data_IF_775355315166
#
_entry.id   IF_775355315166
#
_cell.length_a   1.000
_cell.length_b   1.000
_cell.length_c   1.000
_cell.angle_alpha   90.00
_cell.angle_beta   90.00
_cell.angle_gamma   90.00
#
_symmetry.space_group_name_H-M   'P 1'
#
loop_
_entity.id
_entity.type
_entity.pdbx_description
1 polymer ?
#
# COMPACT_ATOMS: atom_id res chain seq x y z
N UNK A 1 -13.47 -5.39 50.28
CA UNK A 1 -15.02 -5.65 49.25
C UNK A 1 -15.33 -5.41 47.96
N UNK A 2 -15.03 -4.65 47.49
CA UNK A 2 -15.08 -4.37 45.95
C UNK A 2 -14.79 -6.05 45.05
N UNK A 3 -13.50 -6.85 45.40
CA UNK A 3 -13.41 -7.66 44.45
C UNK A 3 -14.27 -9.13 44.78
N UNK A 4 -14.94 -9.18 45.93
CA UNK A 4 -15.94 -10.19 46.37
C UNK A 4 -17.20 -9.92 45.27
N UNK A 5 -17.56 -8.72 45.34
CA UNK A 5 -19.02 -8.31 44.61
C UNK A 5 -18.64 -9.11 43.08
N UNK A 6 -17.64 -8.44 42.22
CA UNK A 6 -17.34 -9.40 40.65
C UNK A 6 -17.04 -10.45 40.98
N UNK A 7 -16.64 -11.04 42.69
CA UNK A 7 -16.62 -12.71 42.24
C UNK A 7 -18.17 -12.94 42.15
N UNK A 8 -19.25 -12.46 42.70
CA UNK A 8 -20.35 -13.35 42.97
C UNK A 8 -21.48 -12.89 41.55
N UNK A 9 -20.83 -11.59 40.71
CA UNK A 9 -21.07 -11.08 39.51
C UNK A 9 -21.01 -12.13 38.30
N UNK A 10 -19.32 -12.50 38.65
CA UNK A 10 -18.93 -13.42 37.40
C UNK A 10 -19.15 -15.04 37.83
N UNK A 11 -19.72 -15.18 38.83
CA UNK A 11 -20.31 -16.78 39.83
C UNK A 11 -21.87 -17.18 38.96
N UNK A 12 -22.63 -15.87 39.38
CA UNK A 12 -24.18 -15.99 38.64
C UNK A 12 -23.88 -15.57 37.49
N UNK A 13 -22.94 -14.92 36.60
CA UNK A 13 -23.25 -14.80 35.19
C UNK A 13 -22.85 -16.23 34.55
N UNK A 14 -21.71 -17.12 34.83
CA UNK A 14 -21.62 -18.57 34.84
C UNK A 14 -22.78 -19.28 34.80
N UNK A 15 -23.39 -19.31 35.85
CA UNK A 15 -24.69 -19.99 36.45
C UNK A 15 -25.84 -19.46 35.14
N UNK A 16 -25.97 -18.42 34.90
CA UNK A 16 -27.00 -18.28 33.80
C UNK A 16 -26.48 -18.64 32.42
N UNK A 17 -25.01 -18.54 32.24
CA UNK A 17 -24.94 -19.07 30.75
C UNK A 17 -24.87 -20.71 30.95
N UNK A 18 -25.17 -21.31 32.20
CA UNK A 18 -25.34 -22.65 32.21
C UNK A 18 -26.80 -23.10 31.44
N UNK A 19 -27.65 -22.22 32.23
CA UNK A 19 -29.11 -22.22 32.17
C UNK A 19 -29.47 -21.98 31.03
N UNK A 20 -28.54 -20.36 30.15
CA UNK A 20 -29.03 -20.53 28.79
C UNK A 20 -28.55 -21.95 27.84
N UNK A 21 -27.24 -22.51 28.37
CA UNK A 21 -27.07 -23.77 27.38
C UNK A 21 -28.01 -25.05 27.66
N UNK A 22 -28.62 -24.90 28.92
CA UNK A 22 -29.82 -26.31 28.87
C UNK A 22 -31.24 -25.61 28.36
N UNK A 23 -31.29 -24.23 28.40
CA UNK A 23 -32.51 -23.61 28.18
C UNK A 23 -32.55 -24.07 26.14
N UNK A 24 -31.42 -24.03 25.38
CA UNK A 24 -30.89 -24.38 24.45
C UNK A 24 -31.49 -25.44 23.56
N UNK A 25 -30.70 -26.68 24.92
CA UNK A 25 -30.96 -27.45 24.66
C UNK A 25 -32.19 -28.28 24.79
N UNK A 26 -33.24 -28.17 25.66
CA UNK A 26 -34.24 -28.54 25.95
C UNK A 26 -35.20 -27.75 24.95
N UNK A 27 -34.87 -26.76 24.20
CA UNK A 27 -35.33 -26.20 22.69
C UNK A 27 -35.22 -27.46 21.64
N UNK A 28 -33.87 -27.16 21.28
CA UNK A 28 -33.41 -28.65 20.30
C UNK A 28 -33.89 -30.03 20.47
N UNK A 29 -34.41 -30.05 21.53
CA UNK A 29 -35.01 -31.22 21.77
C UNK A 29 -36.63 -31.64 21.92
N UNK A 30 -36.90 -30.55 22.21
CA UNK A 30 -38.93 -29.82 22.13
C UNK A 30 -38.97 -30.30 20.47
N UNK A 31 -38.32 -29.61 19.78
CA UNK A 31 -38.46 -29.52 18.12
C UNK A 31 -38.10 -31.01 17.59
N UNK A 32 -37.49 -31.81 18.05
CA UNK A 32 -37.26 -33.21 17.41
C UNK A 32 -38.40 -34.16 17.99
N UNK A 33 -39.21 -33.83 19.45
CA UNK A 33 -40.09 -34.37 19.52
C UNK A 33 -40.98 -34.14 18.72
N UNK A 34 -41.58 -33.01 18.33
CA UNK A 34 -42.32 -32.17 17.82
C UNK A 34 -42.17 -32.33 16.00
N UNK A 35 -41.02 -32.81 15.55
CA UNK A 35 -40.63 -33.24 14.06
C UNK A 35 -40.78 -32.05 13.37
N UNK A 36 -40.33 -30.60 13.77
CA UNK A 36 -40.26 -29.63 13.48
C UNK A 36 -38.72 -28.93 12.85
N UNK A 37 -38.70 -28.22 11.70
CA UNK A 37 -37.72 -28.02 11.51
C UNK A 37 -36.85 -26.75 12.27
N UNK A 38 -35.77 -26.82 12.75
CA UNK A 38 -34.67 -26.08 13.21
C UNK A 38 -34.71 -24.81 12.23
N UNK A 39 -34.97 -23.68 12.16
CA UNK A 39 -34.55 -22.44 11.69
C UNK A 39 -34.36 -21.21 12.42
N UNK A 40 -34.69 -21.04 13.69
CA UNK A 40 -34.08 -20.26 15.04
C UNK A 40 -34.14 -20.55 15.94
N UNK A 41 -33.22 -19.78 17.28
CA UNK A 41 -33.12 -20.25 18.37
C UNK A 41 -33.87 -18.94 19.15
N UNK A 42 -34.95 -19.22 20.28
CA UNK A 42 -35.58 -18.21 20.62
C UNK A 42 -35.22 -17.10 21.29
N UNK A 43 -35.80 -15.90 20.80
CA UNK A 43 -35.11 -14.35 21.10
C UNK A 43 -34.28 -14.39 22.91
N UNK A 44 -35.38 -14.57 23.32
CA UNK A 44 -35.23 -14.87 25.30
C UNK A 44 -33.99 -15.13 25.61
N UNK A 45 -33.74 -16.21 24.86
CA UNK A 45 -32.61 -17.57 24.84
C UNK A 45 -30.89 -16.81 24.36
N UNK A 46 -31.20 -16.27 22.98
CA UNK A 46 -30.16 -15.39 22.42
C UNK A 46 -30.11 -13.54 23.25
N UNK A 47 -30.64 -13.27 23.64
CA UNK A 47 -31.06 -12.12 24.55
C UNK A 47 -30.44 -12.04 25.93
N UNK A 48 -30.67 -13.38 26.70
CA UNK A 48 -29.93 -13.68 27.85
C UNK A 48 -28.77 -14.34 27.61
N UNK A 49 -28.35 -14.77 26.84
CA UNK A 49 -26.92 -15.30 26.34
C UNK A 49 -25.93 -14.16 26.20
N UNK A 50 -26.54 -13.34 25.26
CA UNK A 50 -25.58 -12.13 25.17
C UNK A 50 -25.45 -11.12 26.37
N UNK A 51 -26.70 -11.27 27.83
CA UNK A 51 -26.55 -10.48 28.85
C UNK A 51 -25.47 -10.81 29.80
N UNK A 52 -25.72 -12.96 29.85
CA UNK A 52 -24.92 -13.39 30.93
C UNK A 52 -23.21 -13.51 30.30
N UNK A 53 -23.17 -13.50 29.09
CA UNK A 53 -21.84 -13.21 28.47
C UNK A 53 -21.29 -12.03 28.60
N UNK A 54 -21.70 -10.88 28.47
CA UNK A 54 -21.25 -9.56 28.88
C UNK A 54 -20.88 -9.43 30.25
N UNK A 55 -21.98 -9.94 31.26
CA UNK A 55 -21.65 -9.56 32.78
C UNK A 55 -20.49 -10.76 33.17
N UNK A 56 -20.08 -11.73 32.61
CA UNK A 56 -19.21 -12.51 32.85
C UNK A 56 -17.48 -12.09 32.24
N UNK A 57 -17.61 -11.20 30.53
CA UNK A 57 -16.52 -10.68 30.76
C UNK A 57 -16.27 -9.63 31.51
N UNK A 58 -17.34 -8.94 31.72
CA UNK A 58 -17.10 -7.38 32.81
C UNK A 58 -16.62 -8.57 34.21
N UNK A 59 -17.01 -9.11 34.86
CA UNK A 59 -16.99 -9.30 36.44
C UNK A 59 -15.27 -10.04 35.99
N UNK A 60 -15.06 -11.32 34.62
CA UNK A 60 -13.98 -11.20 34.77
C UNK A 60 -12.52 -10.46 34.72
N UNK A 61 -12.71 -9.43 33.99
CA UNK A 61 -11.87 -8.44 33.71
C UNK A 61 -11.60 -7.46 35.24
N UNK A 62 -12.19 -7.51 36.00
CA UNK A 62 -12.32 -6.94 37.05
C UNK A 62 -11.57 -8.10 38.39
N UNK A 63 -11.80 -9.10 37.72
CA UNK A 63 -10.85 -10.55 39.02
C UNK A 63 -9.24 -10.50 38.03
N UNK A 64 -9.32 -10.69 37.03
CA UNK A 64 -7.96 -10.95 36.42
C UNK A 64 -6.58 -9.43 37.23
N UNK A 65 -7.20 -8.10 37.53
CA UNK A 65 -6.33 -7.53 37.68
C UNK A 65 -6.10 -6.48 36.97
N UNK A 66 -5.15 -5.83 37.14
CA UNK A 66 -3.86 -4.99 36.41
C UNK A 66 -3.58 -5.83 35.92
N UNK A 67 -3.50 -5.36 34.57
CA UNK A 67 -2.28 -6.12 33.60
C UNK A 67 -0.96 -5.87 33.90
N UNK A 68 -0.10 -6.67 34.66
CA UNK A 68 1.00 -6.25 34.82
C UNK A 68 2.04 -6.32 33.69
N UNK A 69 2.76 -5.63 33.60
CA UNK A 69 3.87 -5.19 32.68
C UNK A 69 4.92 -6.37 32.69
N UNK A 70 5.00 -7.35 32.14
CA UNK A 70 5.87 -8.32 31.60
C UNK A 70 7.13 -7.54 31.39
N UNK A 71 8.20 -7.27 32.42
CA UNK A 71 9.48 -6.83 32.44
C UNK A 71 10.25 -7.67 31.24
N UNK A 72 10.47 -7.11 30.25
CA UNK A 72 11.03 -7.65 29.15
C UNK A 72 12.58 -8.42 29.69
N UNK A 73 12.46 -9.65 29.63
CA UNK A 73 13.01 -10.50 29.82
C UNK A 73 14.73 -10.21 29.26
N UNK A 74 15.64 -10.62 30.12
CA UNK A 74 17.20 -9.97 29.38
C UNK A 74 17.70 -10.33 28.62
N UNK A 75 16.36 -12.09 28.04
CA UNK A 75 17.27 -13.10 27.43
C UNK A 75 16.20 -13.04 26.30
N UNK A 76 15.45 -11.78 26.13
CA UNK A 76 14.51 -12.38 24.65
C UNK A 76 15.20 -12.92 23.47
N UNK A 77 16.62 -12.25 23.30
CA UNK A 77 17.08 -12.55 21.83
C UNK A 77 17.56 -14.03 22.16
N UNK A 78 17.72 -15.06 23.05
CA UNK A 78 18.20 -16.40 23.18
C UNK A 78 17.63 -17.44 22.03
N UNK A 79 18.27 -17.75 21.58
CA UNK A 79 17.64 -19.07 20.28
C UNK A 79 17.37 -20.42 21.74
N UNK A 80 16.86 -21.11 21.27
CA UNK A 80 16.31 -22.35 21.70
C UNK A 80 17.68 -23.13 22.08
N UNK A 81 18.93 -22.82 21.02
CA UNK A 81 19.56 -23.48 21.38
C UNK A 81 20.56 -23.38 22.60
N UNK A 82 20.72 -21.86 23.00
CA UNK A 82 21.50 -21.28 24.05
C UNK A 82 20.39 -21.36 25.58
N UNK A 83 19.14 -21.91 25.20
CA UNK A 83 18.32 -21.98 26.80
C UNK A 83 18.38 -23.03 26.52
N UNK A 84 18.55 -24.31 25.89
CA UNK A 84 18.88 -25.61 25.99
C UNK A 84 20.23 -26.56 26.22
N UNK A 85 20.75 -25.19 26.32
CA UNK A 85 22.73 -25.92 26.47
C UNK A 85 23.22 -26.14 25.44
N UNK A 86 22.56 -26.69 24.08
CA UNK A 86 23.05 -27.16 23.19
C UNK A 86 24.06 -27.34 22.34
N UNK A 87 25.32 -27.82 22.67
CA UNK A 87 26.57 -27.00 21.54
C UNK A 87 26.63 -27.04 20.22
N UNK A 88 26.40 -26.18 19.86
CA UNK A 88 26.60 -25.84 18.00
C UNK A 88 27.78 -26.58 17.93
N UNK A 89 27.53 -27.66 16.82
CA UNK A 89 28.88 -28.09 15.59
C UNK A 89 29.42 -27.34 14.98
N UNK A 90 30.40 -26.20 15.59
CA UNK A 90 31.34 -25.83 14.99
C UNK A 90 32.16 -26.66 14.07
N UNK A 91 31.43 -26.47 12.47
CA UNK A 91 32.01 -26.91 11.17
C UNK A 91 33.34 -26.09 10.98
N UNK A 92 34.36 -26.81 11.39
CA UNK A 92 35.58 -26.03 10.88
C UNK A 92 36.49 -26.17 9.61
N UNK A 93 36.46 -25.15 8.83
CA UNK A 93 36.92 -25.50 7.70
C UNK A 93 38.56 -25.64 7.88
N UNK A 94 38.05 -27.37 7.26
CA UNK A 94 39.59 -27.58 7.08
C UNK A 94 40.72 -27.24 7.00
N UNK A 95 41.75 -26.68 6.92
CA UNK A 95 42.98 -26.16 6.56
C UNK A 95 43.80 -26.79 5.20
N UNK A 96 42.92 -28.06 4.96
CA UNK A 96 43.70 -28.75 3.90
C UNK A 96 43.26 -28.43 2.38
N UNK A 97 42.03 -27.76 2.55
CA UNK A 97 41.82 -27.33 1.51
C UNK A 97 42.44 -26.07 0.55
N UNK A 98 43.53 -25.92 1.32
CA UNK A 98 44.54 -25.06 0.08
C UNK A 98 45.23 -26.04 -0.93
N UNK A 99 45.93 -27.17 0.24
CA UNK A 99 46.56 -28.07 -0.87
C UNK A 99 45.97 -29.11 -1.73
N UNK A 100 45.05 -28.85 -2.38
CA UNK A 100 44.71 -29.63 -3.39
C UNK A 100 45.03 -29.21 -4.34
N UNK A 101 45.96 -30.01 -5.11
CA UNK A 101 46.32 -29.71 -6.61
C UNK A 101 45.41 -28.77 -7.75
N UNK A 102 43.99 -29.17 -7.70
CA UNK A 102 42.78 -29.10 -8.26
C UNK A 102 42.24 -27.69 -7.93
N UNK A 103 42.43 -27.37 -6.75
CA UNK A 103 41.86 -26.10 -6.52
C UNK A 103 42.74 -24.57 -6.99
N UNK A 104 44.08 -25.15 -7.02
CA UNK A 104 45.06 -24.02 -7.65
C UNK A 104 45.29 -23.62 -8.86
N UNK A 105 44.82 -24.63 -9.74
CA UNK A 105 43.94 -24.31 -11.26
C UNK A 105 43.37 -23.99 -11.11
N UNK A 106 41.79 -23.98 -10.68
CA UNK A 106 40.55 -23.14 -10.41
C UNK A 106 40.93 -21.50 -10.21
N UNK A 107 41.81 -21.37 -9.54
CA UNK A 107 42.32 -20.63 -8.90
C UNK A 107 42.55 -19.26 -9.92
N UNK A 108 43.97 -19.89 -10.72
CA UNK A 108 44.29 -19.63 -11.80
C UNK A 108 43.66 -19.16 -12.57
N UNK A 109 42.46 -20.19 -13.27
CA UNK A 109 41.76 -19.78 -14.53
C UNK A 109 40.63 -18.56 -13.88
N UNK A 110 40.08 -18.51 -12.85
CA UNK A 110 39.34 -17.74 -12.33
C UNK A 110 40.57 -15.87 -12.28
N UNK A 111 41.57 -16.14 -12.09
CA UNK A 111 42.58 -14.72 -12.35
C UNK A 111 42.63 -14.19 -13.78
N UNK A 112 42.92 -15.25 -14.50
CA UNK A 112 42.50 -14.63 -15.69
C UNK A 112 41.84 -14.33 -16.93
N UNK A 113 40.32 -14.57 -15.82
CA UNK A 113 39.05 -14.24 -16.59
C UNK A 113 38.98 -12.77 -16.26
N UNK A 114 39.40 -12.33 -14.51
CA UNK A 114 38.88 -11.20 -14.34
C UNK A 114 40.54 -10.28 -14.56
N UNK A 115 41.44 -10.53 -15.29
CA UNK A 115 42.13 -9.16 -16.05
C UNK A 115 41.97 -9.18 -17.57
N UNK A 116 41.29 -10.02 -18.43
CA UNK A 116 40.64 -10.04 -19.37
C UNK A 116 39.53 -8.89 -19.27
N UNK A 117 38.90 -8.07 -18.57
CA UNK A 117 37.91 -7.83 -18.49
C UNK A 117 38.35 -6.30 -17.52
N UNK A 118 39.09 -5.85 -17.83
CA UNK A 118 39.82 -4.67 -16.76
C UNK A 118 40.24 -3.86 -18.58
N UNK A 119 40.74 -4.35 -19.09
CA UNK A 119 41.47 -3.37 -20.47
C UNK A 119 41.12 -2.63 -21.19
N UNK A 120 39.71 -2.76 -21.26
CA UNK A 120 38.46 -1.98 -22.03
C UNK A 120 37.76 -1.00 -21.79
N UNK A 121 38.64 0.66 -21.04
CA UNK A 121 37.71 1.21 -20.07
C UNK A 121 38.42 2.71 -19.65
N UNK A 122 39.11 3.41 -21.20
CA UNK A 122 39.71 4.85 -20.54
C UNK A 122 39.46 5.53 -22.39
N UNK A 123 39.10 6.33 -22.58
CA UNK A 123 38.87 8.13 -21.80
C UNK A 123 37.10 8.55 -22.65
N UNK A 124 36.38 9.38 -21.75
CA UNK A 124 36.49 10.51 -21.39
C UNK A 124 36.61 11.48 -22.44
N UNK A 125 35.76 12.53 -22.43
CA UNK A 125 35.06 13.70 -22.49
C UNK A 125 36.32 14.89 -22.49
N UNK A 126 35.71 16.00 -23.10
CA UNK A 126 34.43 16.84 -23.65
C UNK A 126 34.54 17.56 -25.09
N UNK A 127 33.67 18.56 -25.08
CA UNK A 127 32.78 19.17 -24.20
C UNK A 127 31.60 19.54 -24.79
N UNK A 128 30.82 20.84 -24.73
CA UNK A 128 29.74 21.33 -26.26
C UNK A 128 29.46 22.90 -25.75
N UNK A 129 29.07 23.35 -26.58
CA UNK A 129 27.88 24.69 -26.58
C UNK A 129 27.08 25.02 -27.85
N UNK A 130 26.26 25.78 -27.85
CA UNK A 130 24.82 25.57 -28.53
C UNK A 130 25.32 26.68 -30.07
N UNK A 131 24.55 26.28 -30.91
CA UNK A 131 23.66 28.10 -31.58
C UNK A 131 22.75 27.29 -32.40
N UNK A 132 21.46 27.64 -32.20
CA UNK A 132 20.48 28.17 -33.14
C UNK A 132 20.70 28.85 -33.96
N UNK A 133 20.28 29.47 -35.61
CA UNK A 133 18.93 29.35 -36.02
C UNK A 133 19.41 28.89 -37.31
N UNK A 134 18.30 28.45 -38.44
CA UNK A 134 17.13 29.20 -39.47
C UNK A 134 16.87 28.37 -40.11
N UNK A 135 15.43 28.72 -41.01
CA UNK A 135 14.87 28.26 -42.02
C UNK A 135 15.26 27.95 -43.73
N UNK A 136 15.93 26.67 -43.43
CA UNK A 136 16.15 26.83 -45.42
C UNK A 136 16.26 25.27 -45.09
N UNK A 137 15.17 24.67 -44.66
CA UNK A 137 14.65 23.23 -45.26
C UNK A 137 13.99 23.11 -46.36
N UNK A 138 14.50 23.39 -47.47
CA UNK A 138 14.05 23.03 -48.91
C UNK A 138 15.00 22.38 -49.46
N UNK A 139 14.90 21.08 -50.36
CA UNK A 139 15.77 20.68 -51.82
C UNK A 139 17.56 20.64 -51.59
N UNK A 140 17.85 19.79 -49.89
CA UNK A 140 18.66 19.14 -50.51
C UNK A 140 19.07 17.97 -51.06
N UNK A 141 19.51 17.22 -51.95
CA UNK A 141 19.43 15.94 -51.82
C UNK A 141 20.09 14.76 -51.12
N UNK A 142 19.59 13.73 -50.04
CA UNK A 142 19.73 13.00 -49.34
C UNK A 142 20.96 12.05 -49.20
N UNK A 143 21.77 12.02 -49.12
CA UNK A 143 22.76 11.32 -48.41
C UNK A 143 22.48 10.07 -48.39
N UNK A 144 23.28 9.00 -49.48
CA UNK A 144 22.89 7.64 -49.23
C UNK A 144 23.87 6.53 -48.23
N UNK A 145 23.01 6.77 -47.18
CA UNK A 145 23.90 6.30 -45.98
C UNK A 145 23.57 4.45 -45.91
N UNK A 146 23.65 4.04 -47.20
CA UNK A 146 23.82 2.31 -47.17
C UNK A 146 24.58 2.07 -47.12
N UNK A 147 25.88 2.38 -47.22
CA UNK A 147 27.38 2.07 -47.34
C UNK A 147 28.38 2.91 -45.92
N UNK A 148 27.67 3.34 -44.63
CA UNK A 148 28.10 4.12 -43.99
C UNK A 148 29.43 2.68 -43.13
N UNK A 149 31.00 3.18 -43.39
CA UNK A 149 31.49 2.11 -42.92
C UNK A 149 31.60 1.97 -40.86
N UNK A 150 31.55 0.93 -40.87
CA UNK A 150 31.20 0.58 -39.12
C UNK A 150 29.91 0.47 -38.64
N UNK A 151 28.78 0.71 -40.07
CA UNK A 151 27.46 0.55 -39.64
C UNK A 151 26.81 -0.85 -39.43
N UNK A 152 26.66 -1.21 -38.05
CA UNK A 152 26.58 -3.01 -38.05
C UNK A 152 24.88 -3.13 -38.22
N UNK A 153 24.65 -4.19 -39.97
CA UNK A 153 23.56 -4.43 -40.22
C UNK A 153 22.81 -4.60 -39.01
N UNK A 154 21.43 -4.41 -38.36
CA UNK A 154 20.74 -5.22 -37.68
C UNK A 154 20.06 -6.78 -37.51
N UNK A 155 21.38 -7.38 -36.90
CA UNK A 155 20.91 -8.71 -36.57
C UNK A 155 19.86 -9.32 -35.56
N UNK A 156 18.71 -8.60 -36.29
CA UNK A 156 17.05 -9.90 -35.71
C UNK A 156 16.32 -9.74 -36.92
N UNK A 157 15.32 -10.58 -37.22
CA UNK A 157 14.35 -10.52 -38.01
C UNK A 157 13.39 -10.35 -36.49
N UNK A 158 12.38 -9.18 -36.98
CA UNK A 158 11.28 -8.93 -36.21
C UNK A 158 10.88 -10.56 -35.05
N UNK A 159 11.12 -10.08 -33.59
CA UNK A 159 11.20 -11.12 -32.77
C UNK A 159 9.93 -11.29 -32.63
N UNK A 160 8.88 -12.45 -32.81
CA UNK A 160 7.45 -12.95 -32.75
C UNK A 160 7.09 -11.80 -31.20
N UNK A 161 6.08 -11.53 -30.78
CA UNK A 161 5.59 -10.90 -29.12
C UNK A 161 6.03 -11.87 -28.19
N UNK A 162 6.94 -11.69 -27.65
CA UNK A 162 8.02 -11.91 -26.95
C UNK A 162 7.22 -12.42 -25.58
N UNK A 163 5.98 -13.29 -25.28
CA UNK A 163 5.04 -13.50 -23.94
C UNK A 163 6.41 -13.88 -23.05
N UNK A 164 5.92 -13.77 -21.58
CA UNK A 164 6.63 -13.83 -20.71
C UNK A 164 6.39 -15.41 -20.27
N UNK A 165 7.61 -16.41 -20.65
CA UNK A 165 7.73 -17.64 -20.89
C UNK A 165 8.11 -17.97 -19.13
N UNK A 166 7.10 -18.02 -18.76
CA UNK A 166 7.11 -18.34 -16.96
C UNK A 166 5.83 -19.62 -16.58
N UNK A 167 6.58 -20.46 -15.69
CA UNK A 167 5.55 -21.72 -15.22
C UNK A 167 4.48 -21.57 -14.51
N UNK A 168 3.22 -22.14 -14.25
CA UNK A 168 2.43 -21.65 -13.60
C UNK A 168 2.50 -21.48 -12.15
N UNK A 169 3.54 -21.92 -11.29
CA UNK A 169 3.96 -22.10 -10.12
C UNK A 169 4.97 -20.67 -9.40
N UNK A 170 5.63 -20.73 -10.96
CA UNK A 170 6.35 -19.01 -11.05
C UNK A 170 5.30 -17.98 -10.96
N UNK A 171 3.85 -17.78 -11.52
CA UNK A 171 2.91 -17.24 -11.57
C UNK A 171 2.12 -17.11 -10.30
N UNK A 172 1.56 -18.37 -9.26
CA UNK A 172 1.39 -18.21 -8.39
C UNK A 172 1.96 -17.61 -6.70
N UNK A 173 3.25 -17.94 -7.19
CA UNK A 173 4.32 -17.52 -5.87
C UNK A 173 4.59 -16.13 -6.22
N UNK A 174 4.85 -15.78 -7.43
CA UNK A 174 4.63 -13.74 -7.78
C UNK A 174 3.41 -13.74 -7.28
N UNK A 175 2.23 -14.06 -7.47
CA UNK A 175 1.04 -13.53 -6.53
C UNK A 175 1.00 -13.62 -5.37
N UNK A 176 1.63 -14.49 -4.85
CA UNK A 176 1.49 -14.92 -3.17
C UNK A 176 2.42 -14.20 -2.83
N UNK A 177 3.57 -13.52 -3.30
CA UNK A 177 4.34 -12.04 -2.83
C UNK A 177 3.45 -10.76 -3.09
N UNK A 178 2.58 -10.76 -4.02
CA UNK A 178 1.77 -9.66 -3.72
C UNK A 178 1.10 -9.12 -2.72
N UNK A 179 0.05 -10.41 -2.94
CA UNK A 179 -0.71 -10.62 -1.81
C UNK A 179 -0.22 -10.35 -0.56
N UNK A 180 0.67 -10.94 -0.49
CA UNK A 180 1.37 -10.53 1.16
C UNK A 180 2.35 -9.10 1.21
N UNK A 181 2.21 -8.88 0.33
CA UNK A 181 3.29 -7.55 0.02
C UNK A 181 1.77 -6.52 0.39
N UNK A 182 0.50 -6.41 -0.40
CA UNK A 182 -0.45 -5.71 0.16
C UNK A 182 -0.46 -5.69 1.69
N UNK A 183 -1.08 -7.17 2.34
CA UNK A 183 -1.60 -7.10 3.57
C UNK A 183 -0.45 -7.18 4.46
N UNK A 184 0.65 -7.03 4.58
CA UNK A 184 1.52 -6.14 5.26
C UNK A 184 2.08 -4.44 5.16
N UNK A 185 1.32 -4.35 4.05
CA UNK A 185 1.76 -2.12 3.99
C UNK A 185 0.87 -1.64 3.93
N UNK A 186 -0.12 -2.49 3.20
CA UNK A 186 -1.42 -1.88 2.95
C UNK A 186 -2.73 -2.80 3.45
N UNK A 187 -3.31 -2.62 4.65
CA UNK A 187 -3.94 -3.47 5.33
C UNK A 187 -5.11 -2.91 4.94
N UNK A 188 -5.87 -1.46 4.70
CA UNK A 188 -6.94 -1.29 4.80
C UNK A 188 -7.29 -0.91 2.95
N UNK A 189 -6.63 -1.03 2.50
CA UNK A 189 -7.12 -1.22 1.03
C UNK A 189 -6.79 -2.71 0.84
N UNK A 190 -6.30 -3.77 1.45
CA UNK A 190 -6.58 -5.48 1.54
C UNK A 190 -7.47 -5.81 2.01
N UNK A 191 -8.39 -5.14 3.41
CA UNK A 191 -9.54 -5.18 3.97
C UNK A 191 -10.69 -4.54 3.43
N UNK A 192 -10.60 -3.66 2.23
CA UNK A 192 -11.10 -3.50 1.30
C UNK A 192 -11.42 -3.85 0.18
N UNK A 193 -10.27 -4.80 -0.41
CA UNK A 193 -10.48 -6.30 -1.21
C UNK A 193 -11.23 -6.99 -0.73
N UNK A 194 -11.06 -7.45 0.68
CA UNK A 194 -12.01 -9.02 0.59
C UNK A 194 -13.52 -8.44 0.77
N UNK A 195 -13.73 -7.53 0.31
CA UNK A 195 -15.24 -7.21 0.82
C UNK A 195 -16.03 -7.22 -0.63
N UNK A 196 -14.88 -7.23 -1.88
CA UNK A 196 -15.19 -6.82 -2.83
C UNK A 196 -15.88 -9.01 -3.55
N UNK A 197 -16.11 -8.88 -4.48
CA UNK A 197 -16.34 -10.14 -5.43
C UNK A 197 -15.09 -11.05 -5.67
N UNK A 198 -15.00 -12.65 -5.23
CA UNK A 198 -14.18 -13.51 -5.33
C UNK A 198 -13.26 -13.03 -6.77
N UNK A 199 -13.76 -12.96 -7.69
CA UNK A 199 -13.30 -13.05 -8.99
C UNK A 199 -12.34 -11.74 -9.73
N UNK A 200 -12.85 -10.52 -8.86
CA UNK A 200 -12.05 -9.37 -8.68
C UNK A 200 -10.69 -9.48 -7.97
N UNK A 201 -10.94 -10.24 -6.60
CA UNK A 201 -9.87 -9.77 -6.08
C UNK A 201 -8.44 -9.89 -5.94
N UNK A 202 -8.07 -10.65 -7.19
CA UNK A 202 -6.73 -11.22 -7.47
C UNK A 202 -5.98 -9.68 -8.79
N UNK A 203 -6.67 -9.29 -9.64
CA UNK A 203 -6.78 -8.13 -10.20
C UNK A 203 -6.56 -7.32 -9.34
N UNK A 204 -7.26 -6.62 -8.72
CA UNK A 204 -7.12 -5.74 -7.66
C UNK A 204 -5.55 -5.96 -6.66
N UNK A 205 -5.82 -7.10 -6.28
CA UNK A 205 -3.99 -7.54 -5.05
C UNK A 205 -2.97 -6.86 -6.24
N UNK A 206 -2.89 -7.37 -7.25
CA UNK A 206 -2.30 -6.82 -8.57
C UNK A 206 -1.97 -5.23 -8.80
N UNK A 207 -3.10 -4.67 -8.68
CA UNK A 207 -3.13 -3.08 -8.83
C UNK A 207 -2.82 -2.31 -7.47
N UNK A 208 -2.76 -3.32 -6.27
CA UNK A 208 -2.41 -2.48 -5.22
C UNK A 208 -1.17 -2.89 -4.83
N UNK A 209 -0.56 -4.14 -5.15
CA UNK A 209 0.96 -4.14 -4.99
C UNK A 209 1.86 -3.38 -5.52
N UNK A 210 1.42 -3.19 -7.25
CA UNK A 210 1.93 -2.27 -7.65
C UNK A 210 1.91 -1.02 -6.98
N UNK A 211 1.05 -0.05 -6.64
CA UNK A 211 0.94 1.09 -5.80
C UNK A 211 1.60 1.12 -4.35
N UNK A 212 1.87 0.09 -3.77
CA UNK A 212 2.55 -0.45 -2.87
C UNK A 212 4.50 -0.27 -3.20
N UNK A 213 4.72 -1.03 -4.25
CA UNK A 213 6.14 -0.94 -4.48
C UNK A 213 6.48 0.40 -5.13
N UNK A 214 5.71 1.14 -5.72
CA UNK A 214 6.06 2.86 -6.17
C UNK A 214 6.01 3.56 -5.08
N UNK A 215 4.79 3.60 -3.82
CA UNK A 215 5.64 4.15 -2.52
C UNK A 215 6.41 4.13 -2.03
N UNK A 216 6.91 2.60 -1.85
CA UNK A 216 8.10 2.31 -1.43
C UNK A 216 9.50 2.73 -2.05
N UNK A 217 9.25 2.85 -3.21
CA UNK A 217 10.39 3.47 -3.61
C UNK A 217 10.88 4.83 -2.97
N UNK A 218 10.01 5.76 -2.66
CA UNK A 218 10.89 7.14 -1.79
C UNK A 218 11.52 6.63 -0.27
N UNK A 219 10.73 5.53 0.14
CA UNK A 219 11.42 4.51 1.64
C UNK A 219 12.91 4.45 1.05
N UNK A 220 13.06 3.68 0.23
CA UNK A 220 14.70 3.69 -0.25
C UNK A 220 15.43 4.34 -0.62
N UNK A 221 14.90 5.48 -0.83
CA UNK A 221 16.30 6.69 -1.44
C UNK A 221 16.61 7.38 -0.08
N UNK A 222 18.09 7.47 -0.16
CA UNK A 222 18.91 8.30 0.59
C UNK A 222 18.73 9.78 0.20
N UNK A 223 17.76 10.91 0.26
CA UNK A 223 18.01 11.95 -0.39
C UNK A 223 18.92 12.72 0.25
N UNK A 224 19.88 12.67 1.14
CA UNK A 224 20.77 13.26 2.02
C UNK A 224 22.04 12.84 0.54
N UNK A 225 22.39 11.83 0.21
CA UNK A 225 23.37 11.12 -0.40
C UNK A 225 22.79 11.73 -2.32
N UNK A 226 22.33 12.32 -2.46
CA UNK A 226 21.53 12.97 -4.51
C UNK A 226 21.63 11.64 -4.22
N UNK A 227 21.22 10.08 -4.06
CA UNK A 227 20.77 8.91 -4.77
C UNK A 227 19.87 9.27 -5.56
N UNK A 228 19.98 8.64 -7.46
CA UNK A 228 19.51 8.77 -8.20
C UNK A 228 18.29 7.32 -8.04
N UNK A 229 18.74 6.50 -7.45
CA UNK A 229 18.27 4.74 -7.28
C UNK A 229 16.43 5.00 -7.46
N UNK A 230 16.18 6.07 -6.70
CA UNK A 230 14.96 5.81 -6.86
C UNK A 230 14.52 6.23 -8.18
N UNK A 231 14.99 7.57 -8.77
CA UNK A 231 14.63 8.04 -9.93
C UNK A 231 14.39 6.85 -11.49
N UNK A 232 15.86 5.93 -11.24
CA UNK A 232 16.21 4.41 -12.15
C UNK A 232 15.03 3.67 -11.85
N UNK A 233 14.53 3.35 -10.27
CA UNK A 233 13.51 2.26 -10.18
C UNK A 233 12.08 3.20 -10.51
N UNK A 234 12.02 4.13 -10.89
CA UNK A 234 10.53 4.68 -10.94
C UNK A 234 10.37 4.38 -12.74
N UNK A 235 11.48 5.45 -13.47
CA UNK A 235 11.88 5.10 -15.04
C UNK A 235 11.82 3.32 -15.50
N UNK A 236 12.34 2.53 -14.36
CA UNK A 236 11.74 0.93 -14.29
C UNK A 236 10.52 0.61 -14.30
N UNK A 237 9.79 1.25 -13.93
CA UNK A 237 8.36 0.89 -13.89
C UNK A 237 7.54 1.70 -14.97
N UNK A 238 7.92 2.80 -15.41
CA UNK A 238 7.57 3.31 -16.31
C UNK A 238 7.73 2.15 -17.80
N UNK A 239 8.79 1.77 -17.91
CA UNK A 239 9.39 1.27 -19.03
C UNK A 239 8.95 -0.44 -19.35
N UNK A 240 8.72 -0.94 -17.79
CA UNK A 240 8.00 -2.04 -17.58
C UNK A 240 6.57 -2.67 -17.89
N UNK A 241 5.89 -1.13 -17.16
CA UNK A 241 4.50 -0.74 -18.10
C UNK A 241 4.01 -0.51 -19.78
N UNK A 242 5.13 -0.12 -20.21
CA UNK A 242 5.53 0.01 -21.57
C UNK A 242 5.19 -0.86 -22.02
N UNK A 243 6.46 -2.18 -21.54
CA UNK A 243 6.27 -3.21 -22.54
C UNK A 243 5.22 -4.70 -21.91
N UNK A 244 4.59 -4.39 -20.78
CA UNK A 244 3.52 -4.90 -20.87
C UNK A 244 2.47 -5.10 -21.63
N UNK A 245 2.14 -3.35 -21.87
CA UNK A 245 1.38 -2.84 -23.55
C UNK A 245 1.82 -2.89 -24.64
N UNK A 246 3.04 -3.55 -24.70
CA UNK A 246 3.75 -4.00 -26.03
C UNK A 246 4.02 -2.83 -26.98
N UNK A 247 4.35 -1.32 -25.98
CA UNK A 247 4.57 -0.02 -26.58
C UNK A 247 6.30 -0.07 -26.81
N UNK A 248 6.70 -0.67 -26.06
CA UNK A 248 8.47 -1.11 -25.77
C UNK A 248 8.95 -2.24 -26.72
N UNK A 249 9.96 -2.63 -26.83
CA UNK A 249 10.90 -3.87 -27.53
C UNK A 249 11.55 -4.95 -26.41
N UNK A 250 11.48 -4.32 -25.02
CA UNK A 250 11.93 -4.69 -24.16
C UNK A 250 11.05 -6.05 -23.19
N UNK A 251 11.55 -7.17 -23.08
CA UNK A 251 10.90 -8.23 -21.97
C UNK A 251 10.70 -7.73 -20.78
N UNK A 252 9.52 -7.90 -20.42
CA UNK A 252 8.76 -7.67 -19.30
C UNK A 252 9.66 -8.03 -17.69
N UNK A 253 10.05 -7.35 -17.05
CA UNK A 253 10.74 -7.74 -16.19
C UNK A 253 10.07 -8.93 -15.19
N UNK A 254 11.37 -9.94 -15.14
CA UNK A 254 10.99 -10.56 -13.80
C UNK A 254 10.57 -10.56 -12.32
N UNK A 255 9.97 -9.37 -12.27
CA UNK A 255 9.39 -8.33 -10.77
C UNK A 255 8.35 -9.25 -10.47
N UNK A 256 8.11 -9.73 -9.06
CA UNK A 256 6.65 -10.49 -8.65
C UNK A 256 5.38 -10.03 -9.29
N UNK A 257 5.19 -8.46 -9.15
CA UNK A 257 4.54 -7.38 -9.37
C UNK A 257 4.31 -7.27 -10.70
N UNK A 258 5.64 -7.19 -11.66
CA UNK A 258 5.16 -7.34 -13.01
C UNK A 258 4.48 -8.49 -13.75
N UNK A 259 5.06 -10.00 -13.44
CA UNK A 259 4.51 -11.08 -13.47
C UNK A 259 3.05 -10.82 -13.32
N UNK A 260 2.40 -10.51 -12.04
CA UNK A 260 0.96 -10.42 -11.80
C UNK A 260 0.42 -9.30 -12.18
N UNK A 261 1.21 -8.17 -12.91
CA UNK A 261 0.27 -7.31 -13.29
C UNK A 261 -0.13 -8.04 -14.68
N UNK A 262 0.85 -8.80 -15.31
CA UNK A 262 0.26 -8.82 -16.94
C UNK A 262 -0.48 -9.91 -16.73
N UNK A 263 -1.22 -10.13 -15.77
CA UNK A 263 -2.59 -11.04 -16.22
C UNK A 263 -3.66 -10.53 -16.22
N UNK A 264 -3.74 -8.68 -15.98
CA UNK A 264 -4.42 -8.11 -15.63
C UNK A 264 -4.37 -6.66 -16.21
N UNK A 265 -3.32 -6.31 -16.40
CA UNK A 265 -3.04 -4.98 -17.09
C UNK A 265 -3.80 -4.35 -18.55
N UNK A 266 -3.18 -5.99 -19.64
CA UNK A 266 -4.03 -5.49 -20.65
C UNK A 266 -5.79 -5.32 -20.54
N UNK A 267 -6.60 -5.69 -19.88
CA UNK A 267 -7.88 -5.19 -19.43
C UNK A 267 -7.87 -3.89 -18.82
N UNK A 268 -6.72 -3.12 -18.64
CA UNK A 268 -6.97 -1.91 -17.59
C UNK A 268 -6.29 -1.00 -18.60
N UNK A 269 -6.85 0.73 -17.91
CA UNK A 269 -6.04 1.64 -18.83
C UNK A 269 -4.85 2.23 -18.43
N UNK A 270 -4.31 1.85 -19.24
CA UNK A 270 -2.78 1.93 -19.75
C UNK A 270 -2.17 3.45 -19.30
N UNK A 271 -3.11 5.06 -19.39
CA UNK A 271 -2.63 5.83 -19.29
C UNK A 271 -2.74 6.07 -17.45
N UNK A 272 -3.42 5.48 -17.17
CA UNK A 272 -3.60 5.88 -15.93
C UNK A 272 -2.93 5.04 -14.70
N UNK A 273 -1.71 4.08 -14.68
CA UNK A 273 -1.04 3.07 -14.76
C UNK A 273 0.33 3.98 -14.97
N UNK A 274 0.48 4.98 -16.32
CA UNK A 274 1.70 5.66 -16.18
C UNK A 274 1.28 6.81 -15.52
N UNK A 275 0.90 7.67 -15.45
CA UNK A 275 0.12 8.64 -14.72
C UNK A 275 0.17 8.39 -13.31
N UNK A 276 0.80 7.11 -12.38
CA UNK A 276 0.47 6.65 -11.54
C UNK A 276 2.38 6.92 -11.28
N UNK A 277 2.95 7.03 -12.05
CA UNK A 277 4.43 6.33 -11.91
C UNK A 277 4.81 7.85 -12.08
N UNK A 278 4.53 8.87 -13.55
CA UNK A 278 4.94 9.69 -13.18
C UNK A 278 4.65 10.88 -12.38
N UNK A 279 3.68 10.82 -11.95
CA UNK A 279 3.21 11.77 -10.73
C UNK A 279 4.24 10.98 -9.06
N UNK A 280 4.24 10.26 -8.97
CA UNK A 280 5.21 9.91 -8.20
C UNK A 280 6.79 10.28 -8.24
N UNK A 281 7.38 10.24 -9.96
CA UNK A 281 8.67 10.64 -10.25
C UNK A 281 8.76 12.14 -10.37
N UNK A 282 7.76 12.76 -10.90
CA UNK A 282 7.59 14.69 -10.22
C UNK A 282 7.87 15.10 -9.15
N UNK A 283 7.55 13.62 -8.07
CA UNK A 283 8.11 14.03 -6.38
C UNK A 283 8.95 13.96 -5.68
N UNK A 284 10.24 13.12 -6.51
CA UNK A 284 10.93 12.68 -6.08
C UNK A 284 11.88 14.27 -5.95
N UNK A 285 12.86 13.52 -4.68
CA UNK A 285 13.81 15.09 -4.06
C UNK A 285 12.92 15.88 -2.90
N UNK A 286 11.94 15.32 -2.38
CA UNK A 286 11.41 15.77 -1.42
C UNK A 286 11.18 16.79 -1.03
N UNK A 287 10.56 17.74 -2.33
CA UNK A 287 10.32 19.51 -2.13
C UNK A 287 9.38 19.63 -1.90
N UNK A 288 8.62 20.88 -0.89
CA UNK A 288 7.05 21.12 -0.35
C UNK A 288 6.69 21.33 -1.69
N UNK A 289 5.24 21.02 -1.71
CA UNK A 289 3.97 21.22 -2.53
C UNK A 289 4.14 22.41 -3.15
N UNK A 290 4.24 23.45 -4.18
CA UNK A 290 4.18 25.02 -4.29
C UNK A 290 2.81 25.18 -3.63
N UNK A 291 1.46 24.71 -3.71
CA UNK A 291 0.46 24.99 -3.50
C UNK A 291 -0.67 23.80 -3.00
N UNK A 292 -1.85 24.22 -2.16
CA UNK A 292 -2.76 23.14 -1.88
C UNK A 292 -3.32 22.43 -3.15
N UNK A 293 -3.40 23.42 -4.42
CA UNK A 293 -3.52 22.68 -5.70
C UNK A 293 -2.74 21.24 -5.91
N UNK A 294 -1.72 21.90 -6.24
CA UNK A 294 -0.72 20.75 -6.37
C UNK A 294 -0.78 19.39 -5.53
N UNK A 295 -1.34 19.58 -4.52
CA UNK A 295 -1.44 18.30 -3.30
C UNK A 295 -2.51 17.44 -3.36
N UNK A 296 -3.83 18.48 -4.04
CA UNK A 296 -4.91 17.96 -4.52
C UNK A 296 -4.69 17.30 -5.60
N UNK A 297 -3.89 17.89 -6.81
CA UNK A 297 -3.64 16.92 -8.36
C UNK A 297 -2.89 15.63 -7.60
N UNK A 298 -1.76 15.82 -6.73
CA UNK A 298 -0.85 14.60 -6.69
C UNK A 298 -1.89 13.53 -5.72
N UNK A 299 -3.31 13.81 -4.89
CA UNK A 299 -3.97 12.51 -4.71
C UNK A 299 -4.65 12.44 -5.79
N UNK A 300 -5.10 13.39 -7.03
CA UNK A 300 -6.08 12.71 -8.20
C UNK A 300 -5.08 11.81 -8.85
N UNK A 301 -3.95 11.87 -9.07
CA UNK A 301 -3.12 11.47 -9.81
C UNK A 301 -2.39 9.92 -9.39
N UNK A 302 -2.29 9.82 -7.86
CA UNK A 302 -1.99 8.60 -7.48
C UNK A 302 -3.42 7.82 -6.77
N UNK A 303 -3.95 8.16 -5.87
CA UNK A 303 -5.01 7.46 -5.22
C UNK A 303 -6.37 7.44 -6.57
N UNK A 304 -6.49 8.24 -6.38
CA UNK A 304 -7.65 8.59 -7.84
C UNK A 304 -7.45 7.81 -8.80
N UNK A 305 -6.35 7.51 -9.56
CA UNK A 305 -6.06 7.08 -10.82
C UNK A 305 -6.45 5.30 -10.48
N UNK A 306 -6.31 5.61 -9.13
CA UNK A 306 -5.72 3.69 -8.35
C UNK A 306 -7.64 3.07 -8.12
N UNK A 307 -8.37 4.17 -7.80
CA UNK A 307 -9.75 3.88 -7.48
C UNK A 307 -10.33 4.12 -8.33
N UNK A 308 -9.78 4.70 -9.85
CA UNK A 308 -10.49 4.70 -11.11
C UNK A 308 -10.33 3.22 -11.87
N UNK A 309 -8.84 2.53 -11.82
CA UNK A 309 -8.47 1.16 -12.31
C UNK A 309 -9.16 0.05 -11.55
N UNK A 310 -9.46 0.25 -10.02
CA UNK A 310 -10.22 -0.30 -9.08
C UNK A 310 -11.99 -0.45 -9.22
N UNK A 311 -11.84 0.87 -9.73
CA UNK A 311 -13.87 0.79 -10.53
C UNK A 311 -13.73 -0.09 -11.66
N UNK A 312 -13.13 0.06 -12.78
CA UNK A 312 -13.04 -0.42 -13.73
C UNK A 312 -12.97 -1.77 -13.88
N UNK A 313 -11.83 -2.21 -12.60
CA UNK A 313 -11.79 -3.74 -12.80
C UNK A 313 -13.46 -3.99 -12.39
N UNK A 314 -13.70 -4.19 -11.08
CA UNK A 314 -15.01 -4.34 -10.43
C UNK A 314 -16.12 -3.94 -11.75
N UNK A 315 -16.44 -2.72 -12.61
CA UNK A 315 -17.51 -2.70 -13.24
C UNK A 315 -17.41 -4.08 -14.61
N UNK A 316 -16.11 -4.40 -15.18
CA UNK A 316 -15.51 -5.43 -16.23
C UNK A 316 -16.41 -6.94 -15.33
N UNK A 317 -15.71 -7.18 -14.81
CA UNK A 317 -16.12 -8.35 -13.83
C UNK A 317 -17.80 -8.82 -13.73
N UNK A 318 -18.85 -7.49 -13.44
CA UNK A 318 -19.92 -7.48 -13.03
C UNK A 318 -20.90 -7.11 -13.96
N UNK A 319 -20.28 -6.72 -15.62
CA UNK A 319 -20.67 -6.58 -16.88
C UNK A 319 -21.59 -4.80 -16.39
N UNK A 320 -20.83 -4.23 -15.72
CA UNK A 320 -21.96 -3.22 -15.70
C UNK A 320 -21.22 -1.84 -16.96
N UNK A 321 -21.95 -1.17 -17.30
CA UNK A 321 -21.25 -0.08 -18.41
C UNK A 321 -20.54 1.15 -17.68
N UNK A 322 -19.68 1.23 -18.55
CA UNK A 322 -18.66 2.40 -18.11
C UNK A 322 -18.82 3.73 -18.02
N UNK A 323 -19.03 3.98 -16.95
CA UNK A 323 -19.92 5.76 -16.77
C UNK A 323 -18.67 6.44 -16.59
N UNK A 324 -18.33 7.36 -17.47
CA UNK A 324 -17.33 8.19 -17.44
C UNK A 324 -16.84 9.41 -16.29
N UNK A 325 -18.51 9.62 -16.12
CA UNK A 325 -18.75 10.88 -14.61
C UNK A 325 -17.97 10.01 -13.12
N UNK A 326 -17.47 8.68 -13.21
CA UNK A 326 -17.15 8.09 -11.90
C UNK A 326 -15.38 8.14 -12.15
N UNK A 327 -14.70 9.13 -12.97
CA UNK A 327 -13.37 9.37 -12.73
C UNK A 327 -13.30 10.84 -11.83
N UNK A 328 -14.46 11.84 -11.93
CA UNK A 328 -15.03 12.63 -10.92
C UNK A 328 -14.79 12.40 -9.88
N UNK A 329 -15.44 11.13 -9.08
CA UNK A 329 -15.37 10.87 -7.92
C UNK A 329 -14.01 10.13 -7.07
N UNK A 330 -13.82 9.51 -8.19
CA UNK A 330 -12.52 9.00 -7.78
C UNK A 330 -11.06 9.87 -7.32
N UNK A 331 -11.40 10.47 -8.65
CA UNK A 331 -10.51 12.18 -8.41
C UNK A 331 -10.53 12.89 -7.21
N UNK A 332 -11.85 13.26 -7.02
CA UNK A 332 -12.24 13.70 -5.90
C UNK A 332 -12.10 13.33 -4.28
N UNK A 333 -12.20 11.73 -4.47
CA UNK A 333 -11.87 11.40 -3.16
C UNK A 333 -10.55 10.59 -3.00
N UNK A 334 -9.63 11.23 -4.15
CA UNK A 334 -7.96 11.12 -4.25
C UNK A 334 -7.42 12.44 -3.64
N UNK A 335 -8.07 13.07 -4.00
CA UNK A 335 -7.54 14.40 -3.45
C UNK A 335 -7.79 14.37 -2.13
N UNK A 336 -8.62 13.92 -1.20
CA UNK A 336 -9.59 14.18 -0.05
C UNK A 336 -8.59 13.33 0.25
N UNK A 337 -8.71 11.78 0.08
CA UNK A 337 -6.93 11.13 0.88
C UNK A 337 -5.95 11.49 0.80
N UNK A 338 -5.78 12.08 -0.64
CA UNK A 338 -4.17 12.59 -0.48
C UNK A 338 -3.52 13.24 0.89
N UNK A 339 -4.77 14.68 0.72
CA UNK A 339 -4.92 15.69 2.13
C UNK A 339 -4.55 15.25 3.22
N UNK A 340 -5.27 13.97 3.39
CA UNK A 340 -5.78 13.59 4.83
C UNK A 340 -4.44 12.62 4.98
N UNK A 341 -4.16 12.13 4.13
CA UNK A 341 -2.89 11.07 4.51
C UNK A 341 -1.52 12.09 4.21
N UNK A 342 -1.38 13.02 3.69
CA UNK A 342 -0.29 14.10 4.16
C UNK A 342 -0.23 14.78 5.50
N UNK A 343 -1.11 15.24 6.19
CA UNK A 343 -1.63 15.63 7.34
C UNK A 343 -1.15 14.23 8.47
N UNK A 344 -1.71 13.34 7.84
CA UNK A 344 -1.23 12.44 9.14
C UNK A 344 0.52 11.66 8.86
N UNK A 345 0.95 11.95 7.63
CA UNK A 345 2.22 11.43 7.21
C UNK A 345 3.47 12.71 7.95
N UNK A 346 2.95 13.82 7.85
CA UNK A 346 3.77 15.30 8.32
C UNK A 346 4.44 14.99 9.08
N UNK A 347 4.12 14.50 10.45
CA UNK A 347 5.35 14.43 11.61
C UNK A 347 6.27 12.91 11.21
N UNK A 348 6.13 11.80 10.51
CA UNK A 348 6.92 10.92 10.60
C UNK A 348 7.69 11.53 9.05
N UNK A 349 7.83 12.08 8.31
CA UNK A 349 8.57 12.80 7.21
C UNK A 349 9.08 14.30 7.69
N UNK A 350 8.51 14.83 8.60
CA UNK A 350 9.36 15.87 9.28
C UNK A 350 10.69 14.86 10.38
N UNK A 351 10.49 14.08 10.74
CA UNK A 351 11.57 13.21 11.61
C UNK A 351 13.03 12.79 10.68
N UNK A 352 12.17 12.61 9.61
CA UNK A 352 13.79 12.19 8.32
C UNK A 352 14.04 13.29 7.37
N UNK A 353 13.39 14.59 8.00
CA UNK A 353 13.92 15.59 7.48
C UNK A 353 13.46 16.26 6.05
N UNK A 354 11.91 15.31 6.03
CA UNK A 354 10.98 15.36 4.59
C UNK A 354 10.00 16.46 4.75
N UNK A 355 9.80 17.77 4.09
CA UNK A 355 8.89 18.42 4.00
C UNK A 355 7.80 18.39 2.61
N UNK A 356 6.75 18.23 3.16
CA UNK A 356 5.85 18.17 2.12
C UNK A 356 4.48 18.63 2.35
N UNK A 357 4.38 19.48 3.20
CA UNK A 357 3.44 20.97 3.11
C UNK A 357 3.57 21.67 2.22
N UNK A 358 2.29 22.22 1.91
CA UNK A 358 2.30 23.31 0.48
C UNK A 358 2.89 24.15 1.29
N UNK A 359 3.63 24.90 0.74
CA UNK A 359 4.09 26.15 1.11
C UNK A 359 3.68 27.82 1.07
N UNK A 360 2.59 27.04 0.22
CA UNK A 360 1.35 28.79 0.03
C UNK A 360 1.03 28.69 1.51
N UNK A 361 0.37 27.81 2.00
CA UNK A 361 -0.21 27.51 3.23
C UNK A 361 1.21 27.99 4.48
N UNK A 362 1.90 27.28 4.70
CA UNK A 362 2.97 27.60 5.37
C UNK A 362 3.37 29.03 5.44
N UNK A 363 3.34 29.70 4.68
CA UNK A 363 3.58 31.47 4.68
C UNK A 363 2.54 31.64 5.10
N UNK A 364 1.34 31.61 4.42
CA UNK A 364 -0.07 32.07 5.03
C UNK A 364 -0.21 32.12 6.68
N UNK A 365 0.35 30.98 7.02
CA UNK A 365 0.34 31.02 8.54
C UNK A 365 1.70 31.43 9.54
N UNK A 366 2.49 31.58 8.40
CA UNK A 366 3.89 31.91 9.23
C UNK A 366 4.51 30.92 10.17
N UNK A 367 4.42 29.48 9.56
CA UNK A 367 4.58 28.62 9.67
C UNK A 367 6.24 27.62 8.98
N UNK A 368 7.30 27.95 9.82
CA UNK A 368 8.33 26.57 9.01
C UNK A 368 8.61 25.24 9.25
N UNK A 369 8.48 24.41 8.86
CA UNK A 369 8.89 23.04 9.33
C UNK A 369 9.99 23.20 10.32
N UNK A 370 10.59 23.55 10.49
CA UNK A 370 11.46 23.58 11.98
C UNK A 370 10.83 24.01 13.08
N UNK A 371 9.68 24.87 12.60
CA UNK A 371 8.54 25.29 14.04
C UNK A 371 7.90 24.33 13.80
N UNK A 372 7.26 23.64 13.18
CA UNK A 372 6.00 22.28 13.30
C UNK A 372 7.26 21.13 14.03
N UNK A 373 8.14 21.07 13.80
CA UNK A 373 8.93 19.92 14.18
C UNK A 373 9.01 19.98 15.76
N UNK A 374 9.78 21.25 16.35
CA UNK A 374 10.05 21.81 17.49
C UNK A 374 9.10 22.44 18.16
N UNK A 375 7.15 22.09 17.63
CA UNK A 375 6.17 22.71 18.12
C UNK A 375 6.18 24.31 18.80
N UNK A 376 7.23 24.91 18.13
CA UNK A 376 7.27 26.32 18.51
C UNK A 376 6.19 27.40 18.40
N UNK A 377 5.20 26.81 17.54
CA UNK A 377 3.98 27.90 16.66
C UNK A 377 2.42 26.76 16.93
N UNK A 378 2.40 26.43 17.99
CA UNK A 378 1.17 25.31 17.81
C UNK A 378 -0.14 25.90 17.80
N UNK A 379 -0.41 26.87 18.05
CA UNK A 379 -1.72 27.47 17.35
C UNK A 379 -1.90 27.65 15.74
N UNK A 380 -1.18 28.05 15.28
CA UNK A 380 -0.70 28.73 13.50
C UNK A 380 0.20 26.89 13.02
N UNK A 381 0.21 25.94 13.53
CA UNK A 381 0.44 25.08 13.00
C UNK A 381 -1.38 24.14 13.13
N UNK A 382 -2.04 24.15 14.09
CA UNK A 382 -3.39 24.08 13.99
C UNK A 382 -4.18 24.63 13.43
N UNK A 383 -4.14 26.03 12.65
CA UNK A 383 -4.89 26.82 12.18
C UNK A 383 -4.18 26.60 10.32
N UNK A 384 -3.19 26.20 10.31
CA UNK A 384 -2.60 25.36 8.96
C UNK A 384 -3.48 24.18 8.43
N UNK A 385 -3.18 23.34 9.99
CA UNK A 385 -3.88 22.19 9.43
C UNK A 385 -5.77 22.35 9.44
N UNK A 386 -6.38 23.27 10.09
CA UNK A 386 -7.65 23.54 10.04
C UNK A 386 -8.26 23.28 8.76
N UNK A 387 -7.49 24.48 8.09
CA UNK A 387 -7.37 24.82 6.48
C UNK A 387 -7.47 23.74 5.28
N UNK A 388 -6.23 22.89 5.83
CA UNK A 388 -6.15 21.35 5.14
C UNK A 388 -7.36 20.72 4.99
N UNK A 389 -7.61 20.51 6.50
CA UNK A 389 -9.05 19.44 6.68
C UNK A 389 -10.43 19.84 6.04
N UNK A 390 -10.44 21.25 6.19
CA UNK A 390 -11.06 21.80 5.23
C UNK A 390 -11.29 21.67 3.84
N UNK A 391 -9.98 21.77 3.41
CA UNK A 391 -9.84 21.45 1.61
C UNK A 391 -9.94 20.20 1.26
N UNK A 392 -9.71 18.86 2.25
CA UNK A 392 -10.20 17.68 2.04
C UNK A 392 -11.82 16.99 2.86
N UNK A 393 -12.44 17.88 3.48
CA UNK A 393 -13.90 18.00 3.93
C UNK A 393 -14.39 18.36 2.23
N UNK A 394 -14.14 19.39 2.04
CA UNK A 394 -14.56 19.98 0.57
C UNK A 394 -14.50 19.01 -0.76
N UNK A 395 -13.79 18.49 -1.18
CA UNK A 395 -12.98 17.23 -1.76
C UNK A 395 -14.31 15.82 -1.92
N UNK A 396 -14.35 15.44 -0.68
CA UNK A 396 -14.55 14.65 0.35
C UNK A 396 -16.56 14.70 0.24
N UNK A 397 -17.14 15.90 0.72
CA UNK A 397 -18.24 16.18 0.16
C UNK A 397 -18.56 16.43 -0.99
N UNK A 398 -17.90 16.94 -2.37
CA UNK A 398 -17.81 16.83 -3.51
C UNK A 398 -18.20 15.17 -3.71
N UNK A 399 -17.22 14.34 -3.35
CA UNK A 399 -17.38 13.02 -3.94
C UNK A 399 -18.64 12.22 -3.19
N UNK A 400 -19.14 12.68 -2.07
CA UNK A 400 -20.82 12.42 -1.75
C UNK A 400 -21.41 12.54 -2.25
N UNK A 401 -22.04 14.00 -2.85
CA UNK A 401 -22.91 14.72 -3.44
C UNK A 401 -22.85 14.01 -4.95
N UNK A 402 -22.04 12.69 -5.45
CA UNK A 402 -22.16 11.88 -6.63
C UNK A 402 -22.48 10.75 -5.94
N UNK A 403 -22.86 10.07 -4.72
CA UNK A 403 -22.76 8.78 -4.74
C UNK A 403 -23.90 8.21 -5.19
N UNK A 404 -24.77 9.00 -5.54
CA UNK A 404 -26.29 8.59 -6.23
C UNK A 404 -25.99 8.42 -7.74
N UNK A 405 -24.66 9.01 -8.58
CA UNK A 405 -24.15 8.61 -9.79
C UNK A 405 -23.89 7.10 -9.49
N UNK A 406 -22.69 6.96 -8.72
CA UNK A 406 -22.32 5.21 -8.22
C UNK A 406 -22.84 4.12 -8.15
N UNK A 407 -23.16 2.89 -9.27
CA UNK A 407 -24.35 2.15 -9.06
C UNK A 407 -23.77 1.53 -7.66
N UNK A 408 -24.75 0.80 -6.69
CA UNK A 408 -24.26 0.21 -5.75
C UNK A 408 -23.19 -0.44 -5.34
N UNK A 409 -23.35 -1.73 -6.48
CA UNK A 409 -22.46 -2.75 -6.85
C UNK A 409 -20.93 -2.39 -6.81
N UNK A 410 -20.93 -0.77 -7.41
CA UNK A 410 -19.45 -0.57 -7.42
C UNK A 410 -19.22 0.14 -6.12
N UNK A 411 -19.43 1.26 -5.18
CA UNK A 411 -19.75 1.49 -4.20
C UNK A 411 -18.35 0.78 -3.19
N UNK A 412 -18.11 -0.92 -2.89
CA UNK A 412 -17.51 -1.29 -1.87
C UNK A 412 -15.56 -0.93 -2.50
N UNK A 413 -15.44 -0.66 -3.73
CA UNK A 413 -14.41 -0.18 -4.27
C UNK A 413 -13.78 1.38 -3.73
N UNK A 414 -15.15 2.59 -3.25
CA UNK A 414 -14.71 3.40 -3.11
C UNK A 414 -14.49 3.44 -1.54
N UNK A 415 -15.00 2.43 -0.38
CA UNK A 415 -15.18 2.56 1.18
C UNK A 415 -13.95 2.63 1.63
N UNK A 416 -13.21 1.52 1.43
CA UNK A 416 -11.96 1.69 1.85
C UNK A 416 -10.87 2.85 2.22
N UNK A 417 -10.68 4.02 1.23
CA UNK A 417 -10.23 4.71 1.18
C UNK A 417 -10.93 5.94 1.83
N UNK A 418 -12.39 5.87 1.79
CA UNK A 418 -13.28 6.74 2.44
C UNK A 418 -13.02 6.55 3.75
N UNK A 419 -13.24 5.36 4.41
CA UNK A 419 -13.22 5.21 6.12
C UNK A 419 -12.13 5.13 6.41
N UNK A 420 -10.27 5.42 5.63
CA UNK A 420 -9.47 6.12 6.09
C UNK A 420 -9.44 7.45 6.39
N UNK A 421 -10.45 7.80 5.27
CA UNK A 421 -9.96 9.49 5.02
C UNK A 421 -10.88 10.03 6.36
N UNK A 422 -12.12 9.21 6.64
CA UNK A 422 -13.40 9.84 7.68
C UNK A 422 -12.41 9.56 9.05
N UNK A 423 -12.09 8.12 8.78
CA UNK A 423 -10.94 8.33 10.10
C UNK A 423 -10.34 9.31 10.88
N UNK A 424 -8.98 9.92 9.60
CA UNK A 424 -7.90 10.58 9.32
C UNK A 424 -9.10 12.15 10.16
N UNK A 425 -9.82 12.32 9.35
CA UNK A 425 -10.72 13.91 9.59
C UNK A 425 -11.55 14.33 11.12
N UNK A 426 -12.20 12.87 11.22
CA UNK A 426 -12.46 12.37 12.27
C UNK A 426 -11.79 12.76 13.74
N UNK A 427 -10.63 12.29 13.87
CA UNK A 427 -9.25 12.10 14.56
C UNK A 427 -8.84 13.52 14.83
N UNK A 428 -8.62 14.27 13.74
CA UNK A 428 -8.04 15.75 13.48
C UNK A 428 -8.93 16.61 14.65
N UNK A 429 -10.60 16.40 14.11
CA UNK A 429 -11.68 17.17 14.63
C UNK A 429 -11.77 16.94 15.88
N UNK A 430 -11.65 15.78 16.36
CA UNK A 430 -11.94 15.62 17.67
C UNK A 430 -10.29 15.76 19.15
N UNK A 431 -9.34 16.23 17.82
CA UNK A 431 -8.05 16.79 18.63
C UNK A 431 -8.12 17.70 18.52
N UNK A 432 -8.95 18.98 17.99
CA UNK A 432 -8.88 20.53 17.71
C UNK A 432 -7.49 20.35 16.61
N UNK A 433 -7.58 19.60 15.91
CA UNK A 433 -6.64 19.76 14.81
C UNK A 433 -4.75 19.74 14.98
N UNK A 434 -4.89 18.84 16.49
CA UNK A 434 -3.67 18.54 16.78
C UNK A 434 -2.83 17.49 16.33
N UNK A 435 -1.53 17.79 15.25
CA UNK A 435 -0.65 16.79 14.40
C UNK A 435 -0.25 16.23 15.37
N UNK A 436 0.41 16.65 16.48
CA UNK A 436 0.91 15.90 17.27
C UNK A 436 0.23 14.54 18.27
N UNK A 437 -0.87 14.50 18.18
CA UNK A 437 -1.63 13.54 18.85
C UNK A 437 -1.05 12.22 18.20
N UNK A 438 -0.91 11.07 19.45
CA UNK A 438 -0.90 9.53 18.57
C UNK A 438 -1.77 8.96 18.54
N UNK A 439 -3.19 9.23 18.17
CA UNK A 439 -4.17 9.22 17.24
C UNK A 439 -4.10 8.72 16.77
N UNK A 440 -3.74 10.03 15.59
CA UNK A 440 -3.34 10.03 14.19
C UNK A 440 -2.87 9.00 13.10
N UNK A 441 -1.86 8.31 13.90
CA UNK A 441 -1.28 7.38 13.65
C UNK A 441 -1.52 5.76 13.80
N UNK A 442 -3.08 5.61 14.59
CA UNK A 442 -3.89 4.76 15.08
C UNK A 442 -4.74 4.47 14.06
N UNK A 443 -4.37 3.43 13.17
CA UNK A 443 -5.39 2.52 12.41
C UNK A 443 -7.06 2.40 13.17
N UNK A 444 -7.86 2.63 12.02
CA UNK A 444 -9.36 2.03 12.91
C UNK A 444 -9.56 0.46 13.58
N UNK A 445 -9.77 0.88 14.50
CA UNK A 445 -9.60 -0.84 14.88
C UNK A 445 -10.89 -1.37 14.50
N UNK A 446 -12.04 -0.84 14.15
CA UNK A 446 -13.42 -1.15 13.81
C UNK A 446 -13.56 -0.29 12.53
N UNK A 447 -12.29 -1.26 11.54
CA UNK A 447 -12.42 -0.63 9.83
C UNK A 447 -13.24 -1.58 9.38
N UNK A 448 -12.78 -2.90 9.57
CA UNK A 448 -14.34 -4.02 8.68
C UNK A 448 -15.38 -3.89 9.44
N UNK A 449 -15.82 -3.52 10.46
CA UNK A 449 -17.03 -3.12 10.87
C UNK A 449 -18.09 -2.38 9.93
N UNK A 450 -16.87 -1.28 9.75
CA UNK A 450 -17.58 0.65 9.43
C UNK A 450 -17.33 -0.19 7.57
N UNK A 451 -16.67 -0.73 6.97
CA UNK A 451 -16.70 -1.21 5.42
C UNK A 451 -18.01 -2.58 4.88
N UNK A 452 -18.59 -3.06 6.16
CA UNK A 452 -19.41 -3.90 6.40
C UNK A 452 -20.80 -3.36 6.06
N UNK A 453 -20.89 -2.44 7.06
CA UNK A 453 -21.85 -1.08 7.21
C UNK A 453 -22.42 -0.56 6.05
N UNK A 454 -21.10 0.16 5.68
CA UNK A 454 -21.19 1.28 4.51
C UNK A 454 -21.48 -0.40 3.06
N UNK A 455 -20.96 -1.12 3.07
CA UNK A 455 -21.29 -2.40 1.87
C UNK A 455 -22.87 -3.06 1.90
N UNK A 456 -23.55 -2.43 3.40
CA UNK A 456 -25.14 -2.62 3.50
C UNK A 456 -25.81 -1.48 3.36
N UNK A 457 -25.51 -0.26 3.67
CA UNK A 457 -26.13 0.91 3.71
C UNK A 457 -25.92 1.42 2.42
N UNK A 458 -25.25 0.76 1.58
CA UNK A 458 -24.42 1.29 0.08
C UNK A 458 -24.26 2.90 -0.01
N UNK A 459 -23.25 3.05 0.69
CA UNK A 459 -22.48 4.33 1.09
C UNK A 459 -21.00 4.09 1.40
N UNK A 460 -20.26 5.23 0.42
CA UNK A 460 -18.79 5.26 1.28
C UNK A 460 -18.59 6.76 2.03
#
# INVERSE_FOLDING_TARGET
MTKNIYGIITIAALVSLIHCAYSAAQHRFYLRLTEQPFVTLPTDVIVQTLLSLAALIYGAAYIAGSFQYIKKDQHHDRTCDEALNCPSFITFEHRAKAMSPGFYVLNNLRQERNSRTISTGAASSTEGVESKTSPFSENLPKPDFSQLPGARIPKSAAQKTRVLEISQAQADEAFKNCLELVRTRDVDSYMSILMMPKKVQPELIALHAFNVELAMVRDKVDARKGDTTGMYRLQFWRDAISSIYAQSNLPVPRQPVAISLCAFAPNARHQLLQKLVETRQSTIGDRPFTTTKALTDYGRYTTGSLLTLQLEALARHLKIEALPHLDHVCADLGAAFGVANLIRSTLPLLSRGVVLLPSDLMSLHGVTADSIYNKKKPQETKALIKDLVKVADSYLSSARGKTRTVPTALRPALSGVAASTDHILRVLKKKDFDVYSPHLQRRNPLILWRLLARKLTGTF
#
